data_IF_848549120587
#
_entry.id   IF_848549120587
#
_cell.length_a   1.000
_cell.length_b   1.000
_cell.length_c   1.000
_cell.angle_alpha   90.00
_cell.angle_beta   90.00
_cell.angle_gamma   90.00
#
_symmetry.space_group_name_H-M   'P 1'
#
loop_
_entity.id
_entity.type
_entity.pdbx_description
1 polymer ?
#
# COMPACT_ATOMS: atom_id res chain seq x y z
N UNK A 1 12.94 11.21 2.06
CA UNK A 1 13.89 9.74 2.87
C UNK A 1 14.17 8.93 1.72
N UNK A 2 15.75 9.17 1.90
CA UNK A 2 16.12 8.11 1.22
C UNK A 2 15.87 6.48 1.47
N UNK A 3 16.35 5.82 0.58
CA UNK A 3 16.21 4.79 0.67
C UNK A 3 17.43 4.39 1.83
N UNK A 4 17.54 3.04 2.45
CA UNK A 4 18.18 2.39 3.29
C UNK A 4 19.09 1.42 2.27
N UNK A 5 20.12 1.03 2.61
CA UNK A 5 21.26 -0.24 2.16
C UNK A 5 20.77 -1.11 2.47
N UNK A 6 19.84 -1.99 3.25
CA UNK A 6 19.03 -2.93 3.29
C UNK A 6 17.50 -2.62 2.29
N UNK A 7 17.19 -1.50 2.30
CA UNK A 7 15.95 -1.54 1.30
C UNK A 7 16.83 -1.77 -0.16
N UNK A 8 18.09 -1.07 -0.21
CA UNK A 8 19.02 -1.58 -1.82
C UNK A 8 19.36 -2.74 -2.14
N UNK A 9 19.29 -3.28 -0.69
CA UNK A 9 19.77 -4.95 -0.77
C UNK A 9 19.16 -5.92 -1.28
N UNK A 10 17.30 -5.70 -0.91
CA UNK A 10 16.55 -5.92 -1.30
C UNK A 10 15.87 -6.04 -2.52
N UNK A 11 16.19 -4.76 -3.00
CA UNK A 11 14.94 -4.00 -4.07
C UNK A 11 16.17 -4.90 -5.04
N UNK A 12 17.37 -5.23 -5.30
CA UNK A 12 18.38 -5.50 -6.06
C UNK A 12 18.95 -7.32 -5.79
N UNK A 13 18.15 -7.53 -5.17
CA UNK A 13 18.19 -9.10 -4.49
C UNK A 13 18.05 -10.01 -5.85
N UNK A 14 17.14 -10.10 -6.64
CA UNK A 14 16.72 -10.88 -7.79
C UNK A 14 17.46 -9.86 -8.79
N UNK A 15 17.79 -8.79 -9.37
CA UNK A 15 18.31 -8.39 -10.28
C UNK A 15 19.76 -8.69 -10.46
N UNK A 16 19.56 -9.40 -11.73
CA UNK A 16 21.19 -10.14 -12.47
C UNK A 16 22.21 -8.49 -12.53
N UNK A 17 23.41 -8.83 -11.89
CA UNK A 17 24.21 -7.68 -11.53
C UNK A 17 24.92 -7.55 -12.98
N UNK A 18 25.33 -6.10 -13.32
CA UNK A 18 25.69 -5.50 -14.04
C UNK A 18 25.01 -5.45 -15.20
N UNK A 19 23.51 -6.05 -15.39
CA UNK A 19 22.27 -6.05 -16.43
C UNK A 19 22.10 -4.67 -16.48
N UNK A 20 21.23 -4.31 -17.82
CA UNK A 20 20.31 -3.34 -18.14
C UNK A 20 19.24 -2.62 -17.09
N UNK A 21 18.75 -3.88 -16.69
CA UNK A 21 17.85 -3.35 -15.70
C UNK A 21 17.84 -2.90 -14.31
N UNK A 22 19.52 -3.56 -13.94
CA UNK A 22 20.04 -2.86 -12.75
C UNK A 22 20.24 -1.16 -12.82
N UNK A 23 20.78 -1.19 -14.13
CA UNK A 23 21.59 0.35 -14.02
C UNK A 23 20.38 1.50 -14.05
N UNK A 24 18.91 1.06 -15.13
CA UNK A 24 17.82 1.46 -14.93
C UNK A 24 16.83 1.60 -13.62
N UNK A 25 17.30 0.62 -13.13
CA UNK A 25 16.23 0.93 -11.65
C UNK A 25 17.29 1.34 -10.56
N UNK A 26 18.71 1.79 -10.70
CA UNK A 26 19.76 2.93 -9.62
C UNK A 26 19.38 4.04 -10.06
N UNK A 27 19.30 4.19 -11.40
CA UNK A 27 18.85 6.07 -11.97
C UNK A 27 17.57 6.27 -11.60
N UNK A 28 16.31 4.91 -11.83
CA UNK A 28 15.32 5.47 -11.11
C UNK A 28 14.92 5.96 -9.46
N UNK A 29 15.93 5.15 -8.74
CA UNK A 29 15.59 5.52 -7.31
C UNK A 29 16.59 6.70 -6.76
N UNK A 30 17.43 7.08 -8.04
CA UNK A 30 18.80 8.03 -7.16
C UNK A 30 17.77 9.30 -7.55
N UNK A 31 16.72 9.26 -8.86
CA UNK A 31 15.88 10.23 -9.41
C UNK A 31 14.55 10.32 -8.23
N UNK A 32 14.01 9.48 -7.72
CA UNK A 32 12.88 9.36 -6.70
C UNK A 32 14.16 10.12 -5.21
N UNK A 33 15.36 9.96 -5.27
CA UNK A 33 16.00 10.38 -4.24
C UNK A 33 16.49 11.60 -3.66
N UNK A 34 16.48 12.13 -5.32
CA UNK A 34 17.13 14.33 -5.77
C UNK A 34 15.63 14.67 -5.58
N UNK A 35 14.80 13.99 -6.08
CA UNK A 35 13.13 14.61 -5.55
C UNK A 35 12.71 14.80 -4.98
N UNK A 36 12.69 13.66 -3.82
CA UNK A 36 12.30 13.59 -1.93
C UNK A 36 13.40 14.80 -1.75
N UNK A 37 14.98 14.85 -1.94
CA UNK A 37 15.40 15.84 -1.44
C UNK A 37 14.92 17.52 -1.56
N UNK A 38 14.79 17.61 -2.72
CA UNK A 38 13.74 19.03 -3.06
C UNK A 38 12.48 19.50 -2.47
N UNK A 39 12.00 17.95 -2.55
CA UNK A 39 10.71 18.29 -1.68
C UNK A 39 9.35 18.95 -2.34
N UNK A 40 9.30 19.08 -3.80
CA UNK A 40 8.00 19.06 -4.47
C UNK A 40 7.45 18.11 -4.70
N UNK A 41 5.66 17.90 -4.48
CA UNK A 41 5.18 16.89 -4.14
C UNK A 41 4.83 16.44 -5.64
N UNK A 42 4.81 17.28 -6.82
CA UNK A 42 4.83 16.79 -7.65
C UNK A 42 5.54 16.57 -8.38
N UNK A 43 6.77 16.41 -8.30
CA UNK A 43 7.99 15.92 -9.30
C UNK A 43 8.34 14.64 -8.25
N UNK A 44 8.13 14.78 -6.93
CA UNK A 44 8.38 13.36 -6.40
C UNK A 44 7.42 12.36 -6.71
N UNK A 45 6.27 12.56 -6.86
CA UNK A 45 5.19 11.84 -7.60
C UNK A 45 5.80 11.33 -9.23
N UNK A 46 5.95 12.41 -9.73
CA UNK A 46 6.59 11.74 -11.30
C UNK A 46 7.73 11.28 -10.87
N UNK A 47 8.47 10.96 -10.16
CA UNK A 47 9.86 10.22 -10.36
C UNK A 47 9.28 8.99 -9.76
N UNK A 48 8.39 8.54 -8.78
CA UNK A 48 7.73 7.51 -8.31
C UNK A 48 6.82 6.98 -9.50
N UNK A 49 6.12 7.48 -10.05
CA UNK A 49 5.73 7.21 -11.54
C UNK A 49 6.15 6.62 -11.98
N UNK A 50 7.30 6.90 -12.52
CA UNK A 50 7.88 6.62 -13.83
C UNK A 50 8.75 5.43 -13.26
N UNK A 51 9.55 5.40 -12.10
CA UNK A 51 9.93 3.94 -11.58
C UNK A 51 9.18 2.52 -11.58
N UNK A 52 7.77 3.11 -11.15
CA UNK A 52 6.58 2.04 -10.96
C UNK A 52 6.30 1.91 -12.19
N UNK A 53 6.32 2.51 -13.46
CA UNK A 53 6.27 2.43 -15.20
C UNK A 53 7.14 1.17 -15.43
N UNK A 54 8.31 1.70 -15.11
CA UNK A 54 9.39 0.75 -15.49
C UNK A 54 9.28 -0.64 -14.45
N UNK A 55 9.38 -0.72 -13.21
CA UNK A 55 9.79 -1.73 -12.52
C UNK A 55 7.88 -1.75 -11.45
N UNK A 56 7.48 -2.17 -11.51
CA UNK A 56 5.74 -2.85 -11.34
C UNK A 56 6.16 -3.74 -10.28
N UNK A 57 6.74 -4.44 -10.59
CA UNK A 57 6.95 -5.70 -9.74
C UNK A 57 7.80 -5.50 -8.78
N UNK A 58 8.51 -4.23 -8.20
CA UNK A 58 9.48 -3.70 -7.17
C UNK A 58 8.48 -3.59 -6.01
N UNK A 59 8.20 -4.38 -5.03
CA UNK A 59 7.15 -4.26 -4.00
C UNK A 59 7.83 -3.02 -3.10
N UNK A 60 9.54 -2.30 -2.95
CA UNK A 60 10.01 -1.99 -2.13
C UNK A 60 9.37 -0.11 -2.59
N UNK A 61 9.32 -0.08 -3.88
CA UNK A 61 9.01 1.23 -4.53
C UNK A 61 7.53 1.33 -4.17
N UNK A 62 6.76 0.69 -4.26
CA UNK A 62 5.07 0.86 -3.57
C UNK A 62 5.33 1.09 -2.43
N UNK A 63 5.97 0.51 -1.92
CA UNK A 63 5.92 0.66 0.13
C UNK A 63 6.62 1.67 0.56
N UNK A 64 7.65 2.36 -0.27
CA UNK A 64 8.11 3.74 -0.20
C UNK A 64 7.47 4.74 -0.72
N UNK A 65 6.63 4.56 -2.05
CA UNK A 65 5.56 5.41 -2.40
C UNK A 65 4.20 5.63 -1.61
N UNK A 66 3.69 4.64 -1.13
CA UNK A 66 2.67 4.52 -0.13
C UNK A 66 2.85 5.54 1.49
N UNK A 67 4.17 5.02 1.86
CA UNK A 67 4.58 5.97 2.76
C UNK A 67 4.56 6.93 2.81
N UNK A 68 5.32 7.62 1.56
CA UNK A 68 5.18 8.89 1.49
C UNK A 68 4.36 9.60 1.04
N UNK A 69 3.24 8.81 1.00
CA UNK A 69 1.48 9.77 -0.18
C UNK A 69 0.99 10.09 1.51
N UNK A 70 0.69 9.19 2.41
CA UNK A 70 0.70 9.56 3.68
C UNK A 70 1.26 10.41 4.75
N UNK A 71 2.56 10.36 4.34
CA UNK A 71 3.42 11.51 5.57
C UNK A 71 2.91 12.62 4.86
N UNK A 72 3.40 12.92 3.49
CA UNK A 72 3.38 14.31 2.85
C UNK A 72 2.11 14.88 1.99
N UNK A 73 1.24 14.13 1.49
CA UNK A 73 0.35 14.18 0.06
C UNK A 73 -1.21 14.37 1.67
N UNK A 74 -1.19 14.14 2.22
CA UNK A 74 -2.72 14.23 3.56
C UNK A 74 -3.78 14.42 2.75
N UNK A 75 -4.24 14.33 1.45
CA UNK A 75 -5.43 13.93 0.63
C UNK A 75 -5.78 12.64 0.77
N UNK A 76 -6.56 12.34 1.50
CA UNK A 76 -6.69 10.30 1.42
C UNK A 76 -7.41 10.08 0.58
N UNK A 77 -8.21 11.19 -0.55
CA UNK A 77 -8.94 10.67 -1.86
C UNK A 77 -8.09 10.07 -2.73
N UNK A 78 -7.03 11.40 -3.07
CA UNK A 78 -5.95 11.51 -4.30
C UNK A 78 -5.35 10.33 -4.03
N UNK A 79 -4.86 9.74 -2.54
CA UNK A 79 -3.81 8.61 -2.33
C UNK A 79 -4.29 7.46 -2.53
N UNK A 80 -5.98 6.74 -2.59
CA UNK A 80 -6.70 5.65 -2.51
C UNK A 80 -6.34 4.74 -3.99
N UNK A 81 -6.07 5.94 -4.98
CA UNK A 81 -6.17 5.02 -5.87
C UNK A 81 -4.71 4.79 -6.48
N UNK A 82 -3.74 5.21 -5.83
CA UNK A 82 -2.18 4.61 -5.44
C UNK A 82 -2.33 3.19 -4.88
N UNK A 83 -2.74 2.86 -3.54
CA UNK A 83 -3.05 2.07 -2.80
C UNK A 83 -4.02 0.95 -3.71
N UNK A 84 -4.33 0.99 -4.69
CA UNK A 84 -5.93 0.50 -5.31
C UNK A 84 -4.96 -0.22 -6.23
N UNK A 85 -4.05 0.93 -7.05
CA UNK A 85 -2.72 0.51 -7.90
C UNK A 85 -1.74 -0.73 -7.53
N UNK A 86 -1.26 -0.72 -6.09
CA UNK A 86 -0.24 -1.47 -5.45
C UNK A 86 -0.66 -2.77 -5.15
N UNK A 87 -2.15 -2.34 -4.52
CA UNK A 87 -2.97 -3.53 -4.42
C UNK A 87 -3.42 -4.69 -5.72
N UNK A 88 -3.57 -4.13 -6.30
CA UNK A 88 -3.71 -4.99 -8.31
C UNK A 88 -2.38 -5.45 -8.41
N UNK A 89 -1.31 -5.09 -8.15
CA UNK A 89 -0.12 -5.30 -8.50
C UNK A 89 0.63 -6.11 -7.81
N UNK A 90 0.40 -5.98 -6.42
CA UNK A 90 1.07 -6.79 -5.37
C UNK A 90 0.09 -8.11 -4.60
N UNK A 91 -0.52 -8.65 -5.10
CA UNK A 91 -2.17 -8.99 -4.24
C UNK A 91 -1.37 -9.92 -3.19
N UNK A 92 -0.46 -10.37 -3.39
CA UNK A 92 0.31 -11.28 -2.54
C UNK A 92 0.66 -10.44 -0.85
N UNK A 93 1.13 -9.20 -1.31
CA UNK A 93 1.66 -8.45 -0.26
C UNK A 93 0.65 -8.11 1.10
N UNK A 94 0.77 -8.73 2.07
CA UNK A 94 -0.43 -8.62 3.28
C UNK A 94 0.10 -7.13 3.78
N UNK A 95 1.22 -6.18 3.62
CA UNK A 95 1.71 -4.74 4.35
C UNK A 95 0.79 -4.22 3.71
N UNK A 96 0.77 -4.38 1.47
CA UNK A 96 0.22 -3.57 1.15
C UNK A 96 -1.33 -3.82 1.13
N UNK A 97 -2.00 -4.53 1.03
CA UNK A 97 -3.23 -5.08 1.77
C UNK A 97 -3.81 -4.37 2.80
N UNK A 98 -2.93 -4.48 3.72
CA UNK A 98 -3.24 -3.70 4.97
C UNK A 98 -3.07 -2.16 4.45
N UNK A 99 -2.18 -1.27 4.09
CA UNK A 99 -2.11 -0.50 3.43
C UNK A 99 -3.61 0.24 3.13
N UNK A 100 -3.69 -0.42 1.67
CA UNK A 100 -4.92 -0.43 0.96
C UNK A 100 -6.23 -0.33 2.15
N UNK A 101 -6.43 -0.96 2.93
CA UNK A 101 -7.76 -1.12 3.77
C UNK A 101 -7.57 0.24 4.57
N UNK A 102 -6.57 0.45 5.24
CA UNK A 102 -6.35 1.77 5.71
C UNK A 102 -6.72 3.02 5.43
N UNK A 103 -6.12 3.11 3.86
CA UNK A 103 -5.97 4.18 3.04
C UNK A 103 -8.05 4.41 2.79
N UNK A 104 -8.63 3.19 2.33
CA UNK A 104 -10.53 3.41 2.49
C UNK A 104 -10.76 4.06 3.48
N UNK A 105 -10.28 3.45 4.45
CA UNK A 105 -10.58 3.95 6.14
C UNK A 105 -10.55 5.57 5.98
N UNK A 106 -9.70 5.91 5.75
CA UNK A 106 -8.69 7.58 5.74
C UNK A 106 -10.09 8.27 5.09
N UNK A 107 -9.69 7.95 3.75
CA UNK A 107 -10.79 8.55 2.58
C UNK A 107 -12.33 8.08 3.04
N UNK A 108 -12.69 7.44 3.47
CA UNK A 108 -14.22 7.40 3.97
C UNK A 108 -14.64 7.09 3.29
N UNK A 109 -14.13 5.66 2.28
CA UNK A 109 -14.92 5.00 1.39
C UNK A 109 -16.08 3.78 1.36
N UNK A 110 -16.82 3.91 1.14
CA UNK A 110 -17.79 3.06 1.27
C UNK A 110 -18.15 2.00 1.92
N UNK A 111 -18.66 1.05 2.40
CA UNK A 111 -18.98 -0.13 3.22
C UNK A 111 -18.71 -0.98 2.10
N UNK A 112 -19.24 -1.23 0.93
CA UNK A 112 -18.82 -1.71 -0.23
C UNK A 112 -17.66 -1.88 -0.84
N UNK A 113 -16.54 -0.90 -0.46
CA UNK A 113 -15.99 -1.04 -1.35
C UNK A 113 -14.43 -1.58 -0.49
N UNK A 114 -14.96 -1.30 1.29
CA UNK A 114 -14.15 -1.42 1.99
C UNK A 114 -14.26 -3.34 1.69
N UNK A 115 -15.53 -3.88 2.09
CA UNK A 115 -16.02 -5.28 1.89
C UNK A 115 -15.04 -5.61 0.63
N UNK A 116 -14.99 -5.43 -0.69
CA UNK A 116 -14.36 -5.74 -1.49
C UNK A 116 -13.22 -5.95 -1.42
N UNK A 117 -12.42 -4.93 -1.09
CA UNK A 117 -10.86 -4.78 -0.61
C UNK A 117 -10.27 -5.66 0.35
N UNK A 118 -11.51 -5.98 1.34
CA UNK A 118 -11.23 -6.90 2.42
C UNK A 118 -10.98 -8.47 1.84
N UNK A 119 -12.16 -8.55 1.24
CA UNK A 119 -11.81 -10.21 0.12
C UNK A 119 -10.87 -10.49 -0.40
N UNK A 120 -10.41 -9.35 -1.23
CA UNK A 120 -9.06 -9.60 -1.73
C UNK A 120 -8.36 -9.93 -0.85
N UNK A 121 -7.98 -9.17 -0.07
CA UNK A 121 -7.17 -8.95 1.19
C UNK A 121 -6.79 -10.57 1.70
N UNK A 122 -7.95 -11.05 2.49
CA UNK A 122 -8.35 -12.68 2.63
C UNK A 122 -7.73 -13.52 1.57
N UNK A 123 -8.54 -13.64 0.40
CA UNK A 123 -8.23 -14.19 -0.87
C UNK A 123 -6.72 -14.70 -0.80
N UNK A 124 -5.34 -13.66 -0.55
CA UNK A 124 -4.03 -13.19 -0.71
C UNK A 124 -3.52 -13.62 0.32
N UNK A 125 -4.07 -14.27 1.71
CA UNK A 125 -3.29 -14.87 2.80
C UNK A 125 -2.56 -16.20 1.97
N UNK A 126 -1.49 -16.06 2.62
CA UNK A 126 -0.54 -17.33 2.12
C UNK A 126 0.47 -17.81 3.32
N UNK A 127 0.26 -17.05 4.50
CA UNK A 127 0.98 -17.44 5.84
C UNK A 127 -0.05 -17.32 6.61
N UNK A 128 0.06 -17.72 7.98
CA UNK A 128 -0.45 -17.50 9.11
C UNK A 128 -0.78 -15.86 9.38
N UNK A 129 0.78 -15.65 9.75
CA UNK A 129 1.22 -14.57 10.47
C UNK A 129 0.61 -12.89 9.66
N UNK A 130 0.60 -13.47 8.19
CA UNK A 130 -0.09 -11.97 7.51
C UNK A 130 -1.57 -12.85 7.29
N UNK A 131 -2.43 -13.13 8.08
CA UNK A 131 -3.68 -13.76 8.20
C UNK A 131 -4.16 -12.60 9.70
N UNK A 132 -3.16 -13.13 10.04
CA UNK A 132 -3.21 -12.48 11.62
C UNK A 132 -2.87 -11.09 11.99
N UNK A 133 -1.86 -10.35 10.39
CA UNK A 133 -1.90 -9.03 10.88
C UNK A 133 -2.65 -8.24 10.10
N UNK A 134 -3.48 -9.43 8.80
CA UNK A 134 -4.80 -8.65 7.91
C UNK A 134 -6.05 -8.38 8.61
N UNK A 135 -6.66 -9.75 9.57
CA UNK A 135 -7.19 -9.69 10.18
C UNK A 135 -7.59 -8.45 11.33
N UNK A 136 -6.24 -8.63 11.97
CA UNK A 136 -5.89 -7.56 13.01
C UNK A 136 -6.60 -5.92 12.80
N UNK A 137 -5.69 -5.31 11.15
CA UNK A 137 -6.39 -4.24 10.66
C UNK A 137 -7.58 -4.27 10.50
N UNK A 138 -8.39 -5.40 10.17
CA UNK A 138 -9.67 -5.21 9.60
C UNK A 138 -10.72 -4.99 10.53
N UNK A 139 -10.56 -5.56 11.88
CA UNK A 139 -11.70 -5.33 12.95
C UNK A 139 -11.10 -4.01 13.83
N UNK A 140 -10.02 -3.73 13.77
CA UNK A 140 -9.53 -2.35 13.95
C UNK A 140 -10.09 -1.01 13.31
N UNK A 141 -10.45 -1.16 12.46
CA UNK A 141 -10.85 -0.27 11.16
C UNK A 141 -12.23 -0.96 11.72
N UNK A 142 -13.19 -2.19 11.57
CA UNK A 142 -14.42 -1.86 11.79
C UNK A 142 -14.76 -1.54 13.30
N UNK A 143 -14.11 -1.94 14.06
CA UNK A 143 -14.22 -0.64 15.34
C UNK A 143 -14.14 0.44 15.24
N UNK A 144 -13.43 1.15 14.50
CA UNK A 144 -13.40 2.74 14.16
C UNK A 144 -14.44 2.99 13.72
N UNK A 145 -14.99 2.34 13.01
CA UNK A 145 -17.00 2.76 12.23
C UNK A 145 -17.52 2.70 12.83
N UNK A 146 -17.33 1.92 14.04
CA UNK A 146 -18.51 1.60 15.12
C UNK A 146 -18.87 3.03 15.85
N UNK A 147 -17.44 3.03 16.42
CA UNK A 147 -17.41 4.36 16.99
C UNK A 147 -17.53 5.46 16.68
N UNK A 148 -17.50 5.76 15.30
CA UNK A 148 -17.82 6.70 14.48
C UNK A 148 -19.28 6.95 14.02
N UNK A 149 -20.00 5.68 14.15
CA UNK A 149 -21.53 5.85 13.64
C UNK A 149 -22.37 6.28 15.06
N UNK A 150 -21.34 6.30 15.91
CA UNK A 150 -21.99 6.47 17.65
C UNK A 150 -23.24 5.38 17.75
N UNK A 151 -22.77 4.25 17.36
CA UNK A 151 -23.87 3.11 17.66
C UNK A 151 -23.07 2.36 18.93
N UNK A 152 -23.53 2.40 19.94
CA UNK A 152 -23.90 1.26 20.39
C UNK A 152 -23.60 -0.32 20.32
N UNK A 153 -24.90 -0.27 19.41
CA UNK A 153 -24.16 -1.55 18.99
C UNK A 153 -23.62 -2.37 18.09
N UNK A 154 -22.51 -3.05 18.63
CA UNK A 154 -22.01 -3.92 18.18
C UNK A 154 -21.75 -5.30 17.27
N UNK A 155 -23.20 -5.41 16.99
CA UNK A 155 -23.74 -6.42 16.10
C UNK A 155 -24.26 -5.89 15.09
N UNK A 156 -23.63 -4.79 14.57
CA UNK A 156 -24.04 -4.43 13.15
C UNK A 156 -22.97 -4.17 12.31
N UNK A 157 -21.35 -4.77 12.27
CA UNK A 157 -21.05 -5.24 11.42
C UNK A 157 -21.78 -6.47 10.72
N UNK A 158 -22.35 -6.53 9.52
CA UNK A 158 -22.59 -7.58 8.80
C UNK A 158 -21.53 -8.63 8.71
N UNK A 159 -20.95 -9.43 10.08
CA UNK A 159 -19.75 -10.43 10.34
C UNK A 159 -20.22 -11.61 9.15
N UNK A 160 -19.66 -11.52 8.21
CA UNK A 160 -19.72 -12.27 6.68
C UNK A 160 -20.80 -12.77 6.33
N UNK A 161 -21.23 -12.95 5.22
CA UNK A 161 -22.41 -13.33 3.95
C UNK A 161 -22.39 -14.68 4.83
N UNK A 162 -23.93 -15.51 4.55
CA UNK A 162 -24.23 -16.39 4.98
C UNK A 162 -23.87 -17.69 4.21
N UNK A 163 -22.51 -17.41 3.97
CA UNK A 163 -21.91 -18.98 3.09
C UNK A 163 -20.64 -18.81 3.77
N UNK A 164 -20.41 -19.91 4.61
CA UNK A 164 -19.06 -20.48 5.01
C UNK A 164 -19.44 -22.38 5.31
#
# INVERSE_FOLDING_TARGET
>A
MAFTEAERAAIFADVEEGGKDEAELKEAIQLIEDELDKGDPSSIQDAFELALSAHPAVILLWLKYLHWLDDSLRIPSQSVEVYERAALVNPMSSEIMQLALIAYERAGESPDRIEDMWEAAKNSIAEPDWGASLFTTYIFLLKRRVVQSGSEDFSIVPLLGPDV
#
